data_IF_013063552874
#
_entry.id   IF_013063552874
#
_cell.length_a   1.000
_cell.length_b   1.000
_cell.length_c   1.000
_cell.angle_alpha   90.00
_cell.angle_beta   90.00
_cell.angle_gamma   90.00
#
_symmetry.space_group_name_H-M   'P 1'
#
loop_
_entity.id
_entity.type
_entity.pdbx_description
1 polymer ?
#
# COMPACT_ATOMS: atom_id res chain seq x y z
N UNK A 1 4.44 24.60 -0.97
CA UNK A 1 4.97 22.83 -0.93
C UNK A 1 3.66 22.61 -0.30
N UNK A 2 3.50 21.43 -0.89
CA UNK A 2 1.95 21.05 -0.37
C UNK A 2 2.15 19.86 0.51
N UNK A 3 1.06 19.81 1.45
CA UNK A 3 1.41 19.06 2.41
C UNK A 3 0.35 18.19 2.64
N UNK A 4 0.46 16.71 1.61
CA UNK A 4 -0.41 15.66 1.56
C UNK A 4 -0.80 14.97 3.43
N UNK A 5 0.43 14.93 4.17
CA UNK A 5 0.17 14.87 5.14
C UNK A 5 -0.63 15.06 6.27
N UNK A 6 -0.77 16.38 6.25
CA UNK A 6 -2.15 17.31 6.67
C UNK A 6 -3.45 17.10 6.19
N UNK A 7 -3.36 16.88 4.82
CA UNK A 7 -4.70 16.59 4.18
C UNK A 7 -5.63 15.56 4.24
N UNK A 8 -4.36 14.44 4.64
CA UNK A 8 -5.10 12.92 4.98
C UNK A 8 -4.46 13.27 6.11
N UNK A 9 -4.90 13.61 7.31
CA UNK A 9 -5.16 13.29 8.66
C UNK A 9 -5.92 12.54 9.31
N UNK A 10 -5.80 11.78 10.22
CA UNK A 10 -7.16 10.94 10.28
C UNK A 10 -8.31 11.58 10.78
N UNK A 11 -9.28 11.71 10.15
CA UNK A 11 -10.38 12.03 10.68
C UNK A 11 -11.45 11.13 11.92
N UNK A 12 -11.45 11.76 12.64
CA UNK A 12 -12.21 10.91 14.21
C UNK A 12 -13.29 10.20 13.32
N UNK A 13 -14.06 10.57 12.18
CA UNK A 13 -14.88 9.86 11.65
C UNK A 13 -14.23 8.74 10.69
N UNK A 14 -14.01 7.55 11.09
CA UNK A 14 -13.67 6.58 10.34
C UNK A 14 -14.60 5.94 9.37
N UNK A 15 -16.10 6.24 9.41
CA UNK A 15 -16.92 5.62 8.33
C UNK A 15 -17.04 6.46 7.45
N UNK A 16 -15.93 7.38 7.11
CA UNK A 16 -16.34 8.44 5.51
C UNK A 16 -14.94 8.02 4.98
N UNK A 17 -13.96 6.94 5.15
CA UNK A 17 -12.73 6.40 4.55
C UNK A 17 -13.23 6.07 3.06
N UNK A 18 -12.46 6.16 1.73
CA UNK A 18 -11.36 6.52 2.06
C UNK A 18 -11.73 8.43 2.06
N UNK A 19 -10.85 8.81 3.09
CA UNK A 19 -10.74 10.71 2.85
C UNK A 19 -10.35 10.72 1.00
N UNK A 20 -11.29 11.22 0.76
CA UNK A 20 -11.02 11.85 -0.46
C UNK A 20 -11.04 13.34 -0.88
N UNK A 21 -10.15 14.24 -0.95
CA UNK A 21 -9.71 15.51 -1.78
C UNK A 21 -10.03 15.86 -2.98
N UNK A 22 -10.60 17.24 -2.85
CA UNK A 22 -10.60 17.94 -4.15
C UNK A 22 -9.18 18.35 -3.96
N UNK A 23 -8.15 17.92 -5.40
CA UNK A 23 -7.20 18.98 -5.17
C UNK A 23 -6.46 19.39 -7.07
N UNK A 24 -6.16 20.57 -7.30
CA UNK A 24 -5.82 21.39 -8.44
C UNK A 24 -6.89 20.29 -9.48
N UNK A 25 -8.25 19.66 -9.59
CA UNK A 25 -9.22 19.26 -10.84
C UNK A 25 -9.63 17.81 -10.57
N UNK A 26 -8.32 17.26 -9.41
CA UNK A 26 -8.35 15.77 -9.14
C UNK A 26 -9.08 15.61 -8.38
N UNK A 27 -9.21 14.19 -7.83
CA UNK A 27 -9.91 13.76 -6.54
C UNK A 27 -8.49 12.74 -5.97
N UNK A 28 -8.09 13.28 -5.12
CA UNK A 28 -6.94 12.58 -4.81
C UNK A 28 -7.30 11.77 -3.37
N UNK A 29 -6.49 10.66 -2.91
CA UNK A 29 -6.89 9.61 -2.24
C UNK A 29 -5.69 9.15 -1.31
N UNK A 30 -5.34 9.09 -0.11
CA UNK A 30 -4.37 8.15 0.52
C UNK A 30 -4.48 6.20 0.00
N UNK A 31 -5.86 5.88 -0.36
CA UNK A 31 -6.23 4.11 -0.81
C UNK A 31 -7.12 4.43 -1.62
N UNK A 32 -7.98 3.22 -2.64
CA UNK A 32 -8.72 3.06 -3.14
C UNK A 32 -9.69 2.17 -2.22
N UNK A 33 -10.94 1.99 -2.37
CA UNK A 33 -11.85 1.18 -2.69
C UNK A 33 -12.58 0.56 -3.75
N UNK A 34 -11.55 -0.43 -4.47
CA UNK A 34 -11.83 -1.09 -5.50
C UNK A 34 -13.15 -2.29 -5.66
N UNK A 35 -14.52 -2.09 -6.06
CA UNK A 35 -15.20 -2.84 -6.13
C UNK A 35 -15.05 -4.24 -6.55
N UNK A 36 -15.51 -5.66 -5.75
CA UNK A 36 -15.01 -6.38 -6.35
C UNK A 36 -16.39 -7.67 -6.07
N UNK A 37 -16.18 -8.77 -6.68
CA UNK A 37 -16.73 -9.99 -6.37
C UNK A 37 -16.56 -11.16 -5.62
N UNK A 38 -16.79 -12.05 -5.00
CA UNK A 38 -15.85 -13.46 -4.43
C UNK A 38 -15.31 -13.69 -5.94
N UNK A 39 -14.66 -14.60 -5.29
CA UNK A 39 -13.48 -15.04 -6.79
C UNK A 39 -13.42 -14.50 -7.63
N UNK A 40 -13.65 -13.44 -8.42
CA UNK A 40 -13.17 -12.57 -9.62
C UNK A 40 -11.81 -12.41 -9.31
N UNK A 41 -11.18 -12.29 -10.88
CA UNK A 41 -9.37 -12.20 -10.62
C UNK A 41 -9.52 -10.70 -11.69
N UNK A 42 -8.29 -10.28 -11.27
CA UNK A 42 -7.95 -8.88 -11.35
C UNK A 42 -6.94 -8.71 -11.59
N UNK A 43 -6.45 -8.35 -13.04
CA UNK A 43 -4.90 -8.57 -13.74
C UNK A 43 -4.64 -6.84 -13.38
N UNK A 44 -3.48 -6.67 -12.74
CA UNK A 44 -2.26 -5.46 -12.48
C UNK A 44 -1.18 -5.44 -13.06
N UNK A 45 -1.20 -4.05 -13.75
CA UNK A 45 0.51 -4.25 -14.21
C UNK A 45 1.01 -2.51 -13.97
N UNK A 46 2.38 -2.48 -13.37
CA UNK A 46 2.93 -1.82 -13.09
C UNK A 46 3.41 -0.91 -14.23
N UNK A 47 2.81 0.07 -15.07
CA UNK A 47 2.83 0.99 -16.04
C UNK A 47 4.28 1.42 -16.14
N UNK A 48 5.23 2.21 -15.06
CA UNK A 48 6.01 3.07 -15.23
C UNK A 48 6.42 2.83 -13.84
N UNK A 49 7.60 3.28 -13.47
CA UNK A 49 7.77 3.57 -12.18
C UNK A 49 9.42 5.14 -12.39
N UNK A 50 9.00 6.10 -11.28
CA UNK A 50 10.00 7.40 -11.60
C UNK A 50 10.14 7.69 -10.43
N UNK A 51 10.82 6.34 -9.52
CA UNK A 51 11.30 6.97 -8.00
C UNK A 51 12.76 6.87 -7.63
N UNK A 52 13.36 7.18 -6.48
CA UNK A 52 14.67 6.70 -6.19
C UNK A 52 14.26 5.46 -5.09
N UNK A 53 13.11 5.26 -4.48
CA UNK A 53 12.87 4.20 -4.06
C UNK A 53 12.17 3.09 -4.81
N UNK A 54 12.37 1.81 -4.51
CA UNK A 54 11.58 0.95 -5.16
C UNK A 54 9.87 0.55 -4.75
N UNK A 55 9.40 0.89 -6.04
CA UNK A 55 7.94 1.21 -5.62
C UNK A 55 6.83 -0.01 -5.83
N UNK A 56 5.43 -0.14 -5.58
CA UNK A 56 5.03 -0.83 -5.81
C UNK A 56 3.18 -0.72 -5.51
N UNK A 57 2.56 -1.83 -5.11
CA UNK A 57 1.23 -1.35 -4.84
C UNK A 57 0.87 -2.42 -3.79
N UNK A 58 -0.34 -2.72 -3.07
CA UNK A 58 -0.44 -3.31 -1.65
C UNK A 58 -2.35 -3.69 -2.68
N UNK A 59 -2.34 -4.52 -2.11
CA UNK A 59 -3.93 -5.19 -2.15
C UNK A 59 -4.30 -5.78 -0.54
N UNK A 60 -5.19 -5.10 0.23
CA UNK A 60 -6.18 -5.48 1.31
C UNK A 60 -6.98 -6.39 1.21
N UNK A 61 -7.67 -7.31 1.79
CA UNK A 61 -8.68 -7.99 1.38
C UNK A 61 -9.08 -8.11 3.26
N UNK A 62 -11.01 -7.95 2.86
CA UNK A 62 -11.23 -8.27 4.42
C UNK A 62 -11.88 -9.52 4.20
N UNK A 63 -11.85 -10.28 5.52
CA UNK A 63 -12.70 -11.63 5.34
C UNK A 63 -11.86 -12.43 4.47
N UNK A 64 -10.92 -12.66 3.88
CA UNK A 64 -10.44 -13.19 3.07
C UNK A 64 -8.88 -13.86 2.32
N UNK A 65 -8.63 -13.23 0.99
CA UNK A 65 -7.19 -14.08 0.93
C UNK A 65 -6.79 -13.62 -0.93
N UNK A 66 -5.79 -13.35 -1.59
CA UNK A 66 -5.55 -13.67 -2.65
C UNK A 66 -4.74 -14.43 -3.01
N UNK A 67 -4.73 -14.98 -4.40
CA UNK A 67 -4.27 -16.01 -5.19
C UNK A 67 -3.26 -15.14 -6.27
N UNK A 68 -2.11 -15.34 -6.17
CA UNK A 68 -1.04 -15.08 -7.37
C UNK A 68 -0.05 -16.37 -8.00
N UNK A 69 -0.75 -17.28 -9.40
CA UNK A 69 -0.06 -17.87 -9.66
C UNK A 69 -0.14 -19.07 -8.53
N UNK A 70 0.78 -19.67 -8.18
CA UNK A 70 1.14 -20.83 -6.90
C UNK A 70 0.53 -20.26 -5.58
N UNK A 71 1.04 -19.17 -5.41
CA UNK A 71 1.07 -18.24 -4.00
C UNK A 71 -0.14 -18.39 -3.38
N UNK A 72 -0.37 -18.51 -2.32
CA UNK A 72 -1.85 -17.71 -1.92
C UNK A 72 -1.20 -17.49 -0.49
N UNK A 73 -2.10 -15.86 0.02
CA UNK A 73 -1.97 -15.45 1.70
C UNK A 73 -2.93 -16.18 2.52
N UNK A 74 -1.84 -16.23 3.80
CA UNK A 74 -3.49 -16.33 4.85
C UNK A 74 -4.75 -16.26 5.03
N UNK A 75 -5.73 -16.63 5.17
CA UNK A 75 -7.02 -16.13 5.13
C UNK A 75 -7.02 -15.45 6.73
N UNK A 76 -7.77 -14.21 6.86
CA UNK A 76 -7.64 -13.56 7.86
C UNK A 76 -8.67 -12.70 7.80
N UNK A 77 -8.83 -11.74 9.18
CA UNK A 77 -10.35 -10.81 8.97
C UNK A 77 -9.42 -9.54 8.46
N UNK A 78 -8.49 -9.47 7.85
CA UNK A 78 -7.61 -8.56 7.04
C UNK A 78 -6.54 -9.28 6.58
N UNK A 79 -6.14 -9.61 5.27
CA UNK A 79 -5.28 -9.82 4.61
C UNK A 79 -4.58 -8.84 4.08
N UNK A 80 -2.84 -8.72 3.54
CA UNK A 80 -2.48 -7.70 3.05
C UNK A 80 -1.50 -8.22 1.91
N UNK A 81 -1.39 -8.02 1.00
CA UNK A 81 0.04 -8.58 0.36
C UNK A 81 0.79 -7.23 -0.79
N UNK A 82 1.65 -7.39 -0.59
CA UNK A 82 2.46 -6.49 -1.50
C UNK A 82 3.40 -6.53 -2.70
N UNK A 83 2.95 -6.22 -3.87
CA UNK A 83 3.62 -6.44 -5.06
C UNK A 83 4.61 -5.08 -5.35
N UNK A 84 5.89 -5.90 -6.07
CA UNK A 84 6.83 -4.69 -6.01
C UNK A 84 7.03 -5.05 -8.03
N UNK A 85 8.16 -3.88 -8.00
CA UNK A 85 8.19 -3.62 -9.24
C UNK A 85 9.54 -4.74 -9.71
N UNK A 86 10.37 -4.90 -8.35
CA UNK A 86 11.39 -5.51 -8.69
C UNK A 86 11.53 -7.05 -8.15
N UNK A 87 10.31 -7.70 -8.23
CA UNK A 87 10.01 -8.61 -7.57
C UNK A 87 10.04 -10.15 -8.43
N UNK A 88 10.97 -10.82 -8.27
CA UNK A 88 11.45 -11.71 -9.09
C UNK A 88 10.52 -13.12 -9.36
N UNK A 89 9.54 -13.42 -8.94
CA UNK A 89 8.02 -13.97 -8.49
C UNK A 89 6.99 -14.29 -9.29
N UNK A 90 6.83 -12.78 -10.24
CA UNK A 90 5.38 -12.71 -11.12
C UNK A 90 6.60 -11.44 -12.14
N UNK A 91 5.72 -11.40 -13.01
CA UNK A 91 5.79 -10.22 -14.50
C UNK A 91 5.18 -9.09 -13.62
N UNK A 92 5.71 -7.85 -13.04
CA UNK A 92 5.76 -7.00 -12.79
C UNK A 92 4.25 -6.54 -13.42
N UNK A 93 4.27 -6.44 -15.52
CA UNK A 93 3.46 -5.82 -16.13
C UNK A 93 2.20 -6.80 -16.76
N UNK A 94 2.75 -7.73 -15.76
CA UNK A 94 1.20 -8.58 -15.90
C UNK A 94 0.67 -9.77 -14.82
N UNK A 95 0.19 -8.91 -13.99
CA UNK A 95 0.03 -9.75 -11.77
C UNK A 95 -1.36 -10.18 -12.30
N UNK A 96 -1.91 -11.09 -12.32
CA UNK A 96 -2.72 -12.35 -12.42
C UNK A 96 -3.17 -12.27 -10.86
N UNK A 97 -4.18 -11.62 -10.33
CA UNK A 97 -4.37 -12.17 -8.47
C UNK A 97 -6.14 -12.17 -8.38
N UNK A 98 -6.21 -13.42 -8.34
CA UNK A 98 -7.70 -14.07 -7.87
C UNK A 98 -7.94 -13.65 -6.13
N UNK A 99 -9.59 -13.03 -6.03
CA UNK A 99 -9.71 -12.64 -4.97
C UNK A 99 -10.75 -13.61 -4.49
N UNK A 100 -10.92 -13.51 -3.15
CA UNK A 100 -11.40 -14.73 -2.45
C UNK A 100 -12.19 -13.78 -1.27
N UNK A 101 -13.36 -13.51 -1.39
CA UNK A 101 -13.47 -12.31 -0.49
C UNK A 101 -14.81 -12.22 -0.01
N UNK A 102 -15.57 -11.95 1.18
CA UNK A 102 -17.22 -11.76 2.05
C UNK A 102 -16.99 -10.25 1.66
N UNK A 103 -16.52 -9.31 1.39
CA UNK A 103 -16.85 -7.81 1.19
C UNK A 103 -17.06 -7.83 -0.48
N UNK A 104 -17.38 -6.18 -0.52
CA UNK A 104 -18.18 -6.05 -1.92
C UNK A 104 -16.48 -4.79 -2.58
N UNK A 105 -15.75 -4.79 -1.86
CA UNK A 105 -14.07 -4.12 -2.19
C UNK A 105 -13.37 -4.16 -1.78
N UNK A 106 -11.90 -4.20 -2.42
CA UNK A 106 -10.67 -4.71 -2.04
C UNK A 106 -10.02 -2.96 -1.83
N UNK A 107 -9.41 -2.75 -0.40
CA UNK A 107 -8.72 -1.84 -0.43
C UNK A 107 -6.86 -1.84 -1.66
N UNK A 108 -6.79 -0.72 -2.39
CA UNK A 108 -5.38 -0.75 -3.38
C UNK A 108 -4.77 0.59 -2.40
N UNK A 109 -3.67 -0.14 -2.41
CA UNK A 109 -2.72 1.68 -2.14
C UNK A 109 -1.45 1.55 -2.87
N UNK A 110 -0.65 2.64 -3.01
CA UNK A 110 0.40 2.35 -2.93
C UNK A 110 1.72 2.57 -2.35
N UNK A 111 2.70 1.54 -2.25
CA UNK A 111 3.55 1.24 -1.16
C UNK A 111 4.96 1.74 -1.96
N UNK A 112 6.19 1.77 -1.04
CA UNK A 112 7.26 1.91 -1.45
C UNK A 112 8.36 1.68 -0.65
N UNK A 113 9.78 1.33 -0.78
CA UNK A 113 10.69 0.99 0.13
C UNK A 113 11.54 1.94 0.58
N UNK A 114 12.12 1.90 2.05
CA UNK A 114 13.08 2.97 2.71
C UNK A 114 14.00 2.47 3.01
N UNK A 115 15.41 2.03 3.25
CA UNK A 115 16.28 2.20 3.64
C UNK A 115 16.31 2.61 5.11
N UNK A 116 16.83 1.67 6.15
CA UNK A 116 16.57 1.70 7.55
C UNK A 116 17.52 1.07 8.26
N UNK A 117 18.35 2.11 8.92
CA UNK A 117 19.38 1.72 9.50
C UNK A 117 18.89 1.32 11.05
N UNK A 118 17.79 1.40 11.98
CA UNK A 118 17.51 0.72 13.00
C UNK A 118 16.05 0.93 13.26
N UNK A 119 15.90 0.90 14.33
CA UNK A 119 14.53 1.15 15.03
C UNK A 119 14.67 1.75 16.25
N UNK A 120 13.63 2.36 16.98
CA UNK A 120 13.33 2.90 18.10
C UNK A 120 12.30 1.91 18.49
N UNK A 121 12.34 1.08 19.97
CA UNK A 121 11.61 0.75 20.59
C UNK A 121 12.50 0.08 21.48
N UNK A 122 11.89 -1.11 22.28
CA UNK A 122 12.43 -2.00 23.74
C UNK A 122 13.00 -2.55 23.49
N UNK A 123 14.15 -3.34 23.81
CA UNK A 123 14.74 -4.49 24.17
C UNK A 123 15.28 -4.67 25.31
N UNK A 124 15.55 -6.22 25.68
CA UNK A 124 16.34 -7.04 27.09
C UNK A 124 17.46 -6.40 26.64
N UNK A 125 17.56 -6.02 28.06
CA UNK A 125 19.55 -5.78 28.33
C UNK A 125 19.83 -7.22 28.24
N UNK A 126 19.51 -8.56 29.21
CA UNK A 126 19.74 -9.59 29.26
C UNK A 126 19.00 -10.76 29.44
N UNK A 127 19.00 -12.08 29.01
CA UNK A 127 17.63 -12.75 29.06
C UNK A 127 17.50 -13.08 30.44
N UNK A 128 16.50 -12.91 31.09
CA UNK A 128 16.10 -13.61 32.58
C UNK A 128 15.78 -12.15 33.19
N UNK A 129 16.56 -11.11 33.55
CA UNK A 129 16.26 -10.15 34.28
C UNK A 129 15.20 -8.83 34.49
N UNK A 130 14.09 -8.92 33.82
CA UNK A 130 13.24 -7.85 33.83
C UNK A 130 13.65 -6.53 33.16
N UNK A 131 15.09 -6.36 32.60
CA UNK A 131 15.50 -5.08 32.90
C UNK A 131 15.56 -5.00 30.87
N UNK A 132 14.18 -3.81 30.18
CA UNK A 132 14.09 -3.56 29.39
C UNK A 132 14.79 -2.28 29.40
N UNK A 133 15.90 -1.69 27.82
CA UNK A 133 16.06 -0.28 27.46
C UNK A 133 15.38 0.09 26.69
N UNK A 134 14.72 1.21 26.14
CA UNK A 134 14.71 1.78 25.33
C UNK A 134 15.08 3.05 25.05
N UNK A 135 14.92 2.74 23.61
CA UNK A 135 15.94 3.60 22.66
C UNK A 135 16.42 3.35 21.21
N UNK A 136 16.97 4.02 20.47
CA UNK A 136 17.40 3.57 19.20
C UNK A 136 18.17 2.47 18.97
N UNK A 137 17.99 1.48 18.46
CA UNK A 137 18.42 0.50 17.69
C UNK A 137 18.86 0.19 16.44
N UNK A 138 19.99 0.28 15.95
CA UNK A 138 20.97 0.12 15.13
C UNK A 138 20.94 -1.20 14.51
N UNK A 139 20.83 -1.54 12.94
CA UNK A 139 20.86 -2.64 12.97
C UNK A 139 22.78 -3.12 12.28
N UNK A 140 22.68 -3.91 12.73
CA UNK A 140 24.26 -4.61 11.80
C UNK A 140 24.26 -4.25 10.15
N UNK A 141 23.42 -4.23 9.80
CA UNK A 141 23.08 -3.28 8.30
C UNK A 141 22.14 -2.97 7.97
N UNK A 142 21.40 -1.98 6.87
CA UNK A 142 20.74 -1.60 6.69
C UNK A 142 19.56 -2.42 6.24
N UNK A 143 18.15 -2.42 6.44
CA UNK A 143 17.02 -2.96 5.89
C UNK A 143 15.95 -2.14 5.00
N UNK A 144 15.52 -3.16 4.18
CA UNK A 144 14.85 -2.08 3.49
C UNK A 144 13.26 -2.50 4.57
N UNK A 145 11.98 -1.35 4.43
CA UNK A 145 11.43 -1.34 5.25
C UNK A 145 9.88 -0.89 4.30
N UNK A 146 9.14 -1.47 3.77
CA UNK A 146 7.51 -0.97 3.37
C UNK A 146 7.08 0.25 4.00
N UNK A 147 7.14 1.21 3.12
CA UNK A 147 6.44 2.10 3.34
C UNK A 147 5.41 2.19 2.47
N UNK A 148 3.97 2.55 3.20
CA UNK A 148 2.51 2.49 2.30
C UNK A 148 1.47 3.47 3.08
N UNK A 149 0.61 3.56 2.37
CA UNK A 149 -0.72 3.94 3.38
C UNK A 149 -1.26 2.72 4.42
N UNK A 150 -1.10 2.73 5.52
CA UNK A 150 -1.54 1.52 6.17
C UNK A 150 -2.46 1.75 6.80
N UNK A 151 -3.99 1.18 6.76
CA UNK A 151 -4.83 0.79 7.65
C UNK A 151 -4.60 0.82 9.06
N UNK A 152 -3.87 -0.62 9.44
CA UNK A 152 -3.34 -1.81 10.12
C UNK A 152 -3.18 -0.85 11.66
N UNK A 153 -2.29 0.59 11.22
CA UNK A 153 -1.67 0.99 13.11
C UNK A 153 -2.20 2.37 12.49
N UNK A 154 -3.78 2.81 13.34
CA UNK A 154 -4.33 3.82 13.35
C UNK A 154 -3.41 5.25 14.35
N UNK A 155 -1.69 4.90 14.80
CA UNK A 155 -0.94 4.87 15.12
C UNK A 155 0.73 5.37 14.58
N UNK A 156 0.68 5.14 13.28
CA UNK A 156 1.69 5.93 12.86
C UNK A 156 1.21 6.81 11.57
N UNK A 157 0.20 7.66 11.89
CA UNK A 157 -0.32 8.54 10.65
C UNK A 157 0.25 9.92 10.37
N UNK A 158 1.22 8.89 9.46
CA UNK A 158 1.53 10.06 8.51
C UNK A 158 1.69 9.02 7.20
N UNK A 159 0.86 9.96 6.38
CA UNK A 159 1.07 9.11 4.90
C UNK A 159 2.32 9.11 4.26
N UNK A 160 2.98 9.91 4.82
CA UNK A 160 4.73 10.08 4.43
C UNK A 160 4.65 10.97 3.49
N UNK A 161 3.67 11.54 3.01
CA UNK A 161 3.30 12.47 1.53
C UNK A 161 2.56 11.50 0.41
N UNK A 162 2.51 10.92 0.60
CA UNK A 162 1.70 9.84 -0.73
C UNK A 162 0.39 9.98 -0.43
N UNK A 163 0.30 10.29 -1.95
CA UNK A 163 -1.49 10.45 -2.22
C UNK A 163 -1.46 9.70 -3.45
N UNK A 164 -2.90 9.44 -3.78
CA UNK A 164 -2.72 9.02 -5.20
C UNK A 164 -4.25 9.69 -5.89
N UNK A 165 -4.31 9.62 -6.94
CA UNK A 165 -5.87 9.42 -7.79
C UNK A 165 -5.65 8.51 -8.99
N UNK A 166 -7.19 8.51 -9.32
CA UNK A 166 -7.24 7.43 -10.45
C UNK A 166 -8.39 8.23 -11.86
N UNK A 167 -7.83 7.39 -12.93
CA UNK A 167 -8.56 7.53 -13.74
C UNK A 167 -9.30 5.42 -14.02
N UNK A 168 -10.70 6.15 -14.80
CA UNK A 168 -11.91 5.02 -15.23
C UNK A 168 -10.89 4.56 -16.45
N UNK A 169 -11.05 3.37 -16.62
CA UNK A 169 -10.31 2.57 -17.97
C UNK A 169 -11.28 1.46 -18.35
N UNK A 170 -11.16 1.23 -19.14
CA UNK A 170 -11.98 -0.02 -20.15
C UNK A 170 -11.64 -1.55 -18.44
N UNK A 171 -13.00 -1.33 -18.22
CA UNK A 171 -13.08 -2.71 -17.42
C UNK A 171 -11.74 -2.50 -15.70
N UNK A 172 -11.37 -1.50 -15.59
CA UNK A 172 -10.93 -0.63 -14.43
C UNK A 172 -10.41 0.30 -14.39
N UNK A 173 -9.04 0.65 -13.69
CA UNK A 173 -9.11 2.17 -12.99
C UNK A 173 -7.13 1.81 -13.57
N UNK A 174 -6.70 3.38 -13.76
CA UNK A 174 -5.21 3.25 -13.68
C UNK A 174 -5.35 4.47 -12.37
N UNK A 175 -4.23 3.68 -11.49
CA UNK A 175 -3.62 5.13 -10.58
C UNK A 175 -2.60 5.57 -10.67
N UNK A 176 -2.42 6.74 -10.37
CA UNK A 176 -1.33 7.59 -10.73
C UNK A 176 -0.74 7.51 -9.04
N UNK A 177 0.44 7.98 -8.71
CA UNK A 177 0.36 7.76 -6.81
C UNK A 177 1.79 8.80 -7.11
N UNK A 178 2.17 9.05 -5.48
CA UNK A 178 3.10 10.05 -5.06
C UNK A 178 3.78 8.71 -4.11
N UNK A 179 5.18 8.98 -3.38
CA UNK A 179 5.61 7.96 -2.31
C UNK A 179 5.87 8.83 -1.29
N UNK A 180 6.82 8.69 -0.76
CA UNK A 180 6.85 9.64 0.51
C UNK A 180 7.26 10.95 0.33
N UNK A 181 7.53 11.22 -0.66
CA UNK A 181 8.24 12.77 -0.78
C UNK A 181 7.20 13.26 -1.22
N UNK A 182 6.78 15.20 -1.21
CA UNK A 182 5.77 15.08 -1.34
C UNK A 182 5.79 16.83 -2.33
N UNK A 183 6.20 15.63 -3.22
CA UNK A 183 5.54 16.23 -4.93
C UNK A 183 3.98 15.88 -5.35
N UNK A 184 3.88 16.49 -6.59
CA UNK A 184 2.39 17.08 -7.14
C UNK A 184 2.69 16.57 -8.27
N UNK A 185 3.47 15.16 -9.06
CA UNK A 185 3.38 14.93 -10.60
C UNK A 185 2.63 13.97 -10.31
N UNK A 186 2.59 12.86 -9.75
CA UNK A 186 2.09 11.51 -9.12
C UNK A 186 2.59 10.39 -10.56
N UNK A 187 3.96 10.53 -10.59
CA UNK A 187 4.83 9.84 -11.92
C UNK A 187 5.57 8.53 -10.80
N UNK A 188 5.85 8.45 -9.65
CA UNK A 188 6.52 7.89 -8.61
C UNK A 188 6.28 6.26 -9.00
N UNK A 189 4.72 6.23 -9.17
CA UNK A 189 4.40 4.74 -9.72
C UNK A 189 3.06 4.99 -10.75
N UNK A 190 2.94 4.24 -11.69
CA UNK A 190 1.78 4.09 -12.35
C UNK A 190 1.22 2.87 -12.55
N UNK A 191 0.10 2.50 -12.50
CA UNK A 191 -0.32 0.86 -12.19
C UNK A 191 -1.51 1.21 -12.43
N UNK A 192 -2.00 -0.09 -13.65
CA UNK A 192 -3.41 -0.08 -13.95
C UNK A 192 -3.80 -1.62 -13.30
N UNK A 193 -5.26 -1.71 -13.06
CA UNK A 193 -6.13 -2.49 -12.48
C UNK A 193 -7.06 -3.05 -13.57
N UNK A 194 -7.33 -4.08 -13.87
CA UNK A 194 -8.71 -4.32 -15.18
C UNK A 194 -9.12 -5.98 -14.45
N UNK A 195 -10.28 -5.64 -14.92
CA UNK A 195 -11.02 -7.27 -14.77
C UNK A 195 -9.77 -8.57 -16.01
N UNK A 196 -10.40 -9.67 -15.27
CA UNK A 196 -9.68 -10.18 -16.20
C UNK A 196 -11.02 -10.42 -17.45
N UNK A 197 -10.99 -10.63 -18.49
CA UNK A 197 -12.21 -10.72 -19.68
C UNK A 197 -12.83 -12.37 -19.14
N UNK A 198 -14.01 -12.47 -18.73
CA UNK A 198 -14.90 -14.16 -18.82
C UNK A 198 -14.43 -15.00 -20.03
#
# INVERSE_FOLDING_TARGET
MTNFKKMFRPSPDHTKWPHTVDYKGKKIFGFDRFPINDKETLIFSIEQTNSKFTQGFAIGVFDGYTKTGTIRTNKKKFCEYLYWEDAKGYDPKNIDVKIFTKGDHIIISNIWEIEVSGYWGTRWKEWGDGITEEGFFKYDKPKKEPCYYGSRYWKAGEGNGAAMYSEDILNGKRYFCNDGDEDEDFDDIIFTVTRASN
#
